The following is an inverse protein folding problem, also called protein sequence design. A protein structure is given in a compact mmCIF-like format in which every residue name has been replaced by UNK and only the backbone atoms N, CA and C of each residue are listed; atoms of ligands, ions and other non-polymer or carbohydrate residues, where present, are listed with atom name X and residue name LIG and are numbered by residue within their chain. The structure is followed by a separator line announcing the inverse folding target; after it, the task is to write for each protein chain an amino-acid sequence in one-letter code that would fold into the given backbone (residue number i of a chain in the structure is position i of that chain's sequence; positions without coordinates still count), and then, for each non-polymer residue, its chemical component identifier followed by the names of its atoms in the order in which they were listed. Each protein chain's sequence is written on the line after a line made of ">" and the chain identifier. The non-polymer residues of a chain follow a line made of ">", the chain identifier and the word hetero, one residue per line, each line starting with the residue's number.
data_IF_854299813409
#
_entry.id   IF_854299813409
#
_cell.length_a   1.000
_cell.length_b   1.000
_cell.length_c   1.000
_cell.angle_alpha   90.00
_cell.angle_beta   90.00
_cell.angle_gamma   90.00
#
_symmetry.space_group_name_H-M   'P 1'
#
loop_
_entity.id
_entity.type
_entity.pdbx_description
1 polymer ?
#
# COMPACT_ATOMS: atom_id res chain seq x y z
N UNK A 1 18.72 1.24 64.13
CA UNK A 1 18.85 0.56 63.27
C UNK A 1 17.85 0.11 63.18
N UNK A 2 16.38 0.34 62.90
CA UNK A 2 15.80 1.10 61.68
C UNK A 2 15.75 -0.45 60.91
N UNK A 3 14.96 -1.12 60.40
CA UNK A 3 14.25 -0.22 59.35
C UNK A 3 12.24 -0.55 59.87
N UNK A 4 11.14 -0.38 59.35
CA UNK A 4 10.01 -0.34 59.35
C UNK A 4 9.44 -0.30 58.21
N UNK A 5 9.62 -1.58 57.14
CA UNK A 5 9.05 -1.69 56.12
C UNK A 5 7.56 -1.68 55.36
N UNK A 6 6.85 -0.73 55.43
CA UNK A 6 5.74 -0.06 54.93
C UNK A 6 5.84 -0.88 53.36
N UNK A 7 5.30 -1.64 52.71
CA UNK A 7 5.04 -1.74 51.13
C UNK A 7 3.59 -2.56 50.94
N UNK A 8 2.98 -1.46 51.10
CA UNK A 8 1.64 -1.08 49.47
C UNK A 8 0.96 -2.78 48.79
N UNK A 9 -0.63 -2.81 49.09
CA UNK A 9 -1.31 -3.77 48.53
C UNK A 9 -1.22 -2.84 47.13
N UNK A 10 -0.71 -3.58 46.09
CA UNK A 10 -1.10 -3.49 44.81
C UNK A 10 -2.01 -3.84 44.09
N UNK A 11 -3.05 -3.46 44.32
CA UNK A 11 -4.29 -3.51 43.44
C UNK A 11 -4.38 -3.05 41.84
N UNK A 12 -3.61 -4.54 41.63
CA UNK A 12 -3.92 -4.48 39.91
C UNK A 12 -5.35 -4.56 39.52
N UNK A 13 -5.36 -3.38 38.89
CA UNK A 13 -6.78 -2.93 37.70
C UNK A 13 -6.34 -3.93 36.72
N UNK A 14 -6.58 -5.06 36.01
CA UNK A 14 -6.86 -5.30 34.84
C UNK A 14 -7.62 -4.22 33.84
N UNK A 15 -7.15 -3.43 33.61
CA UNK A 15 -8.02 -2.81 32.26
C UNK A 15 -8.18 -3.32 31.14
N UNK A 16 -8.77 -4.64 30.84
CA UNK A 16 -9.23 -5.22 29.74
C UNK A 16 -9.50 -4.06 28.72
N UNK A 17 -8.74 -3.32 27.65
CA UNK A 17 -8.88 -2.90 26.94
C UNK A 17 -9.49 -3.81 26.15
N UNK A 18 -10.40 -3.45 25.48
CA UNK A 18 -11.46 -4.07 24.30
C UNK A 18 -10.68 -3.54 23.16
N UNK A 19 -9.96 -4.68 22.25
CA UNK A 19 -9.30 -3.58 21.24
C UNK A 19 -11.04 -3.42 20.20
N UNK A 20 -11.68 -2.01 20.32
CA UNK A 20 -12.62 -1.70 19.94
C UNK A 20 -12.01 -1.83 17.88
N UNK A 21 -12.67 -2.90 17.94
CA UNK A 21 -12.31 -3.26 15.90
C UNK A 21 -13.45 -1.94 15.56
N UNK A 22 -13.20 -1.12 14.37
CA UNK A 22 -14.23 -0.01 14.34
C UNK A 22 -15.40 -1.23 13.35
N UNK A 23 -16.84 -0.77 13.18
CA UNK A 23 -17.54 -1.18 12.40
C UNK A 23 -17.21 -1.55 10.49
N UNK A 24 -17.69 -2.73 10.77
CA UNK A 24 -17.66 -2.89 9.40
C UNK A 24 -18.71 -2.22 8.28
N UNK A 25 -18.73 -1.56 7.42
CA UNK A 25 -19.25 -0.94 6.17
C UNK A 25 -19.27 -1.61 5.00
N UNK A 26 -20.52 -2.14 4.17
CA UNK A 26 -20.28 -2.72 3.42
C UNK A 26 -20.64 -2.15 1.60
N UNK A 27 -19.83 -2.41 0.97
CA UNK A 27 -20.11 -1.91 -0.55
C UNK A 27 -20.45 -2.95 -1.45
N UNK A 28 -21.56 -3.26 -2.53
CA UNK A 28 -21.92 -4.11 -3.58
C UNK A 28 -23.03 -3.45 -4.09
N UNK A 29 -23.23 -4.22 -5.62
CA UNK A 29 -24.41 -4.05 -6.72
C UNK A 29 -25.51 -3.80 -5.54
N UNK A 30 -26.03 -4.63 -4.86
CA UNK A 30 -27.49 -4.52 -3.59
C UNK A 30 -26.99 -5.34 -2.57
N UNK A 31 -27.96 -5.28 -1.62
CA UNK A 31 -27.87 -6.36 -0.09
C UNK A 31 -26.71 -5.81 0.66
N UNK A 32 -26.15 -4.77 0.35
CA UNK A 32 -24.78 -4.11 0.85
C UNK A 32 -25.66 -2.71 1.95
N UNK A 33 -24.89 -2.72 2.67
CA UNK A 33 -25.00 -0.75 3.23
C UNK A 33 -25.32 -0.03 2.79
N UNK A 34 -24.23 0.26 1.57
CA UNK A 34 -23.98 0.86 0.48
C UNK A 34 -23.62 0.58 -0.97
N UNK A 35 -24.22 1.17 -1.96
CA UNK A 35 -23.71 1.06 -3.40
C UNK A 35 -22.74 1.95 -4.13
N UNK A 36 -22.54 3.18 -3.13
CA UNK A 36 -21.45 3.27 -3.59
C UNK A 36 -20.05 3.42 -2.42
N UNK A 37 -18.65 3.81 -2.91
CA UNK A 37 -17.58 3.52 -1.89
C UNK A 37 -17.41 4.86 -1.35
N UNK A 38 -18.07 6.20 -1.97
CA UNK A 38 -17.67 7.10 -1.80
C UNK A 38 -19.00 7.77 -0.88
N UNK A 39 -19.96 6.96 -0.56
CA UNK A 39 -21.07 7.11 0.23
C UNK A 39 -20.92 5.96 1.45
N UNK A 40 -19.98 5.61 1.61
CA UNK A 40 -19.65 4.41 2.32
C UNK A 40 -18.17 5.16 3.34
N UNK A 41 -17.35 5.40 3.16
CA UNK A 41 -16.44 6.55 3.02
C UNK A 41 -16.94 7.50 3.88
N UNK A 42 -17.88 8.24 3.34
CA UNK A 42 -18.41 9.72 4.10
C UNK A 42 -18.96 9.24 5.34
N UNK A 43 -19.80 7.59 5.60
CA UNK A 43 -20.49 7.38 6.31
C UNK A 43 -19.69 7.05 7.61
N UNK A 44 -18.67 6.16 7.15
CA UNK A 44 -17.56 5.89 8.40
C UNK A 44 -16.91 6.32 9.19
N UNK A 45 -16.90 5.67 10.23
CA UNK A 45 -15.87 6.65 11.51
C UNK A 45 -14.66 6.30 11.69
N UNK A 46 -13.92 6.88 11.90
CA UNK A 46 -12.48 6.45 12.32
C UNK A 46 -12.45 5.28 12.45
N UNK A 47 -11.52 4.34 12.19
CA UNK A 47 -11.44 2.94 12.63
C UNK A 47 -12.59 1.98 12.07
N UNK A 48 -13.05 2.51 11.13
CA UNK A 48 -14.16 1.56 10.77
C UNK A 48 -13.33 1.21 9.70
N UNK A 49 -13.93 -0.27 8.82
CA UNK A 49 -13.80 -0.99 7.89
C UNK A 49 -14.52 -1.01 6.95
N UNK A 50 -14.43 -0.19 5.45
CA UNK A 50 -15.33 -0.11 3.94
C UNK A 50 -14.68 -1.12 3.18
N UNK A 51 -16.01 -2.50 3.84
CA UNK A 51 -15.79 -3.73 2.64
C UNK A 51 -16.12 -3.51 1.21
N UNK A 52 -15.75 -3.59 0.36
CA UNK A 52 -15.99 -3.51 -0.92
C UNK A 52 -15.94 -5.01 -1.61
N UNK A 53 -17.44 -5.21 -2.19
CA UNK A 53 -17.19 -6.66 -2.72
C UNK A 53 -16.65 -6.69 -4.24
N UNK A 54 -16.98 -7.39 -5.00
CA UNK A 54 -16.63 -7.27 -6.49
C UNK A 54 -17.38 -6.34 -7.38
N UNK A 55 -16.95 -5.74 -8.29
CA UNK A 55 -17.60 -4.81 -8.74
C UNK A 55 -17.23 -3.60 -9.57
N UNK A 56 -17.66 -2.91 -10.68
CA UNK A 56 -17.33 -1.71 -10.68
C UNK A 56 -17.55 0.11 -10.85
N UNK A 57 -16.68 0.54 -9.83
CA UNK A 57 -16.86 1.56 -9.52
C UNK A 57 -16.86 2.32 -10.01
N UNK A 58 -17.30 4.10 -9.91
CA UNK A 58 -16.54 4.83 -10.81
C UNK A 58 -17.17 5.97 -9.96
N UNK A 59 -15.22 6.25 -9.82
CA UNK A 59 -15.33 7.47 -8.89
C UNK A 59 -13.37 7.38 -8.45
N UNK A 60 -13.25 9.05 -7.91
CA UNK A 60 -12.02 9.13 -7.06
C UNK A 60 -12.05 9.52 -6.08
N UNK A 61 -11.60 9.06 -5.34
CA UNK A 61 -11.45 9.05 -3.74
C UNK A 61 -10.58 9.81 -2.92
N UNK A 62 -10.66 10.66 -2.21
CA UNK A 62 -9.66 11.08 -0.80
C UNK A 62 -10.32 10.68 -0.12
N UNK A 63 -9.60 9.92 0.64
CA UNK A 63 -9.36 9.67 2.04
C UNK A 63 -9.37 10.35 3.00
N UNK A 64 -9.74 10.58 3.62
CA UNK A 64 -9.63 11.92 4.90
C UNK A 64 -9.87 11.51 6.16
N UNK A 65 -10.03 10.33 6.82
CA UNK A 65 -10.50 9.47 7.47
C UNK A 65 -9.40 8.32 8.04
N UNK A 66 -9.11 7.97 8.92
CA UNK A 66 -8.17 6.60 9.32
C UNK A 66 -9.32 5.37 9.40
N UNK A 67 -9.13 4.80 8.43
CA UNK A 67 -10.10 3.79 7.90
C UNK A 67 -9.40 2.68 7.54
N UNK A 68 -10.04 1.64 7.40
CA UNK A 68 -9.80 0.48 6.04
C UNK A 68 -10.55 0.54 5.02
N UNK A 69 -10.14 0.58 3.90
CA UNK A 69 -10.54 0.33 2.86
C UNK A 69 -10.02 -1.20 1.84
N UNK A 70 -10.90 -2.22 2.23
CA UNK A 70 -10.76 -3.51 1.88
C UNK A 70 -11.61 -4.08 0.90
N UNK A 71 -11.07 -3.96 -0.60
CA UNK A 71 -11.93 -4.97 -1.26
C UNK A 71 -11.63 -6.45 -0.75
N UNK A 72 -12.72 -7.36 -1.71
CA UNK A 72 -13.35 -8.74 -1.78
C UNK A 72 -13.44 -8.94 -2.88
N UNK A 73 -12.67 -10.04 -3.32
CA UNK A 73 -13.25 -10.80 -4.55
C UNK A 73 -14.45 -12.11 -4.16
N UNK A 74 -15.76 -11.08 -4.01
CA UNK A 74 -17.13 -12.04 -3.69
C UNK A 74 -17.06 -13.18 -5.26
N UNK A 75 -16.05 -13.62 -5.98
CA UNK A 75 -16.43 -14.68 -6.94
C UNK A 75 -15.90 -13.91 -8.52
N UNK A 76 -16.34 -12.44 -7.98
CA UNK A 76 -16.08 -11.99 -9.88
C UNK A 76 -15.05 -11.35 -9.92
N UNK A 77 -13.92 -11.34 -8.99
CA UNK A 77 -12.89 -10.94 -9.61
C UNK A 77 -12.40 -9.50 -8.38
N UNK A 78 -10.82 -9.31 -8.37
CA UNK A 78 -10.48 -7.87 -7.54
C UNK A 78 -11.75 -6.62 -7.79
N UNK A 79 -12.38 -5.92 -7.11
CA UNK A 79 -13.46 -4.41 -6.93
C UNK A 79 -12.41 -3.91 -7.77
N UNK A 80 -12.91 -3.09 -8.73
CA UNK A 80 -12.18 -2.17 -9.40
C UNK A 80 -12.89 -0.68 -9.37
N UNK A 81 -11.91 -0.04 -9.08
CA UNK A 81 -12.49 1.89 -9.14
C UNK A 81 -11.34 2.32 -10.42
N UNK A 82 -12.49 2.70 -11.06
CA UNK A 82 -12.37 3.43 -12.40
C UNK A 82 -12.05 5.14 -12.30
N UNK A 83 -11.70 5.63 -12.40
CA UNK A 83 -11.19 7.36 -11.91
C UNK A 83 -12.18 7.57 -13.65
N UNK A 84 -12.22 7.04 -14.60
CA UNK A 84 -12.90 7.40 -15.87
C UNK A 84 -12.17 8.60 -16.46
N UNK A 85 -10.60 9.02 -16.41
CA UNK A 85 -10.09 9.39 -16.99
C UNK A 85 -9.42 11.01 -15.63
N UNK A 86 -10.25 11.07 -14.75
CA UNK A 86 -9.90 12.34 -13.97
C UNK A 86 -9.36 11.94 -12.42
N UNK A 87 -8.59 12.39 -12.65
CA UNK A 87 -7.89 12.76 -10.82
C UNK A 87 -7.30 11.30 -10.82
N UNK A 88 -7.07 11.05 -9.26
CA UNK A 88 -6.23 9.68 -8.81
C UNK A 88 -7.41 8.57 -8.30
N UNK A 89 -7.58 7.09 -8.83
CA UNK A 89 -8.61 6.68 -8.41
C UNK A 89 -8.97 6.56 -6.92
N UNK A 90 -7.21 6.59 -6.04
CA UNK A 90 -7.16 6.67 -4.59
C UNK A 90 -6.42 8.01 -4.08
N UNK A 91 -6.28 8.96 -3.67
CA UNK A 91 -6.07 10.03 -2.52
C UNK A 91 -5.92 9.64 -1.07
N UNK A 92 -4.79 9.51 -0.53
CA UNK A 92 -5.01 9.42 0.76
C UNK A 92 -4.50 10.77 1.90
N UNK A 93 -5.21 11.04 2.65
CA UNK A 93 -5.11 12.74 3.18
C UNK A 93 -5.07 12.48 4.78
N UNK A 94 -5.29 11.14 5.26
CA UNK A 94 -5.07 11.01 6.49
C UNK A 94 -4.50 9.92 7.06
N UNK A 95 -4.08 10.28 8.10
CA UNK A 95 -2.78 9.16 8.41
C UNK A 95 -3.15 7.72 8.83
N UNK A 96 -2.73 6.57 9.27
CA UNK A 96 -3.03 5.77 9.43
C UNK A 96 -4.18 4.74 8.77
N UNK A 97 -4.61 5.00 7.58
CA UNK A 97 -4.96 4.38 6.42
C UNK A 97 -4.79 3.06 6.04
N UNK A 98 -5.60 2.16 5.86
CA UNK A 98 -5.00 1.27 4.94
C UNK A 98 -5.94 0.71 3.61
N UNK A 99 -5.19 0.72 2.49
CA UNK A 99 -5.79 0.50 1.33
C UNK A 99 -5.55 -0.74 0.40
N UNK A 100 -6.29 -2.24 1.18
CA UNK A 100 -6.40 -3.67 0.77
C UNK A 100 -7.13 -3.95 -0.59
N UNK A 101 -6.52 -4.81 -1.19
CA UNK A 101 -7.03 -5.54 -2.62
C UNK A 101 -7.92 -5.11 -4.03
N UNK A 102 -7.57 -3.42 -3.97
CA UNK A 102 -8.44 -2.93 -5.24
C UNK A 102 -7.89 -2.99 -6.10
N UNK A 103 -8.70 -3.22 -7.76
CA UNK A 103 -7.90 -2.71 -8.21
C UNK A 103 -7.97 -0.94 -9.32
N UNK A 104 -7.32 -0.40 -9.14
CA UNK A 104 -7.32 1.30 -9.38
C UNK A 104 -6.73 1.58 -10.89
N UNK A 105 -7.53 2.16 -11.78
CA UNK A 105 -7.32 2.20 -13.11
C UNK A 105 -7.87 3.30 -13.68
N UNK A 106 -7.56 3.99 -14.89
CA UNK A 106 -8.06 5.37 -15.80
C UNK A 106 -8.23 6.72 -14.83
N UNK A 107 -7.09 6.56 -14.06
CA UNK A 107 -6.54 8.30 -13.54
C UNK A 107 -6.32 9.23 -14.45
N UNK A 108 -6.57 10.31 -14.42
CA UNK A 108 -6.21 11.53 -15.44
C UNK A 108 -4.93 11.87 -15.68
N UNK A 109 -4.73 12.57 -16.84
CA UNK A 109 -3.29 12.98 -16.97
C UNK A 109 -2.72 13.39 -15.54
N UNK A 110 -1.64 13.31 -15.71
CA UNK A 110 -0.05 13.19 -14.39
C UNK A 110 -0.73 12.99 -12.82
N UNK A 111 -2.01 11.83 -12.80
CA UNK A 111 -2.43 11.46 -11.59
C UNK A 111 -1.73 9.99 -11.19
N UNK A 112 -1.92 9.31 -10.17
CA UNK A 112 -1.62 8.14 -9.63
C UNK A 112 -2.55 7.00 -9.40
N UNK A 113 -2.01 5.78 -9.87
CA UNK A 113 -3.41 4.66 -9.15
C UNK A 113 -3.64 5.05 -7.50
N UNK A 114 -2.78 5.30 -6.91
CA UNK A 114 -2.51 5.95 -5.52
C UNK A 114 -1.75 6.58 -5.56
N UNK A 115 -2.28 7.78 -4.63
CA UNK A 115 -1.29 8.99 -4.25
C UNK A 115 -1.97 9.22 -2.87
N UNK A 116 -0.58 8.97 -1.93
CA UNK A 116 -0.52 9.20 -0.56
C UNK A 116 0.47 10.47 -0.46
N UNK A 117 -0.31 11.38 0.55
CA UNK A 117 -0.03 12.55 1.30
C UNK A 117 0.36 12.16 2.71
N UNK A 118 0.07 11.12 3.48
CA UNK A 118 0.11 10.93 4.66
C UNK A 118 0.90 10.21 5.27
N UNK A 119 1.09 9.66 6.29
CA UNK A 119 1.98 8.98 7.50
C UNK A 119 1.47 7.71 7.54
N UNK A 120 1.83 6.98 8.08
CA UNK A 120 1.53 5.56 9.13
C UNK A 120 0.61 4.76 7.88
N UNK A 121 0.62 5.01 6.97
CA UNK A 121 0.07 4.40 6.02
C UNK A 121 -0.31 3.34 5.19
N UNK A 122 -0.91 1.60 4.99
CA UNK A 122 -0.73 0.78 4.47
C UNK A 122 -1.65 0.33 3.45
N UNK A 123 -0.50 0.05 2.40
CA UNK A 123 -1.23 -0.25 0.93
C UNK A 123 -1.02 -1.50 0.77
N UNK A 124 -1.69 -2.47 0.61
CA UNK A 124 -1.41 -3.82 0.67
C UNK A 124 -2.49 -4.83 -0.59
N UNK A 125 -1.84 -5.30 -1.21
CA UNK A 125 -2.34 -6.08 -2.34
C UNK A 125 -3.06 -5.72 -3.67
N UNK A 126 -2.66 -3.97 -3.46
CA UNK A 126 -3.66 -3.61 -4.82
C UNK A 126 -2.96 -3.74 -6.33
N UNK A 127 -4.08 -3.91 -7.20
CA UNK A 127 -3.40 -3.90 -8.51
C UNK A 127 -3.51 -1.99 -9.23
N UNK A 128 -2.38 -1.39 -9.08
CA UNK A 128 -2.70 0.02 -9.55
C UNK A 128 -2.16 0.09 -10.70
N UNK A 129 -2.24 -1.15 -11.76
CA UNK A 129 -1.29 -1.28 -13.07
C UNK A 129 -2.32 -0.48 -14.13
N UNK A 130 -1.77 -0.07 -15.13
CA UNK A 130 -1.83 0.90 -16.69
C UNK A 130 -2.46 2.82 -16.15
N UNK A 131 -1.65 3.10 -15.07
CA UNK A 131 -2.18 4.52 -14.39
C UNK A 131 -0.45 5.40 -14.95
N UNK A 132 -0.82 6.49 -14.85
CA UNK A 132 0.48 7.77 -15.20
C UNK A 132 1.87 7.25 -14.00
N UNK A 133 1.62 7.45 -12.65
CA UNK A 133 2.22 6.47 -11.73
C UNK A 133 1.54 5.35 -11.57
N UNK A 134 1.80 4.29 -10.93
CA UNK A 134 0.97 3.28 -10.06
C UNK A 134 0.60 2.99 -8.80
N UNK A 135 1.57 3.51 -7.49
CA UNK A 135 1.75 3.98 -6.41
C UNK A 135 2.75 4.94 -6.26
N UNK A 136 2.13 6.56 -5.79
CA UNK A 136 3.02 7.64 -5.55
C UNK A 136 2.90 8.25 -4.17
N UNK A 137 3.91 8.06 -3.31
CA UNK A 137 4.18 8.36 -1.66
C UNK A 137 4.86 9.96 -1.78
N UNK A 138 3.99 10.96 -1.47
CA UNK A 138 4.87 12.36 -1.44
C UNK A 138 5.10 12.34 -0.30
N UNK A 139 6.45 13.28 0.40
CA UNK A 139 6.24 13.68 1.87
C UNK A 139 6.31 12.70 3.61
N UNK A 140 5.74 11.47 2.92
CA UNK A 140 5.08 10.34 3.56
C UNK A 140 6.19 9.72 4.57
N UNK A 141 5.74 8.82 5.51
CA UNK A 141 6.50 8.19 6.69
C UNK A 141 6.13 7.24 7.03
N UNK A 142 6.74 6.05 7.39
CA UNK A 142 6.34 5.23 7.99
C UNK A 142 5.18 4.08 7.51
N UNK A 143 5.07 4.23 6.12
CA UNK A 143 3.88 3.39 5.68
C UNK A 143 4.78 2.20 4.87
N UNK A 144 3.94 1.50 5.05
CA UNK A 144 4.06 0.01 4.44
C UNK A 144 3.54 -0.45 2.97
N UNK A 145 4.42 -0.34 1.66
CA UNK A 145 3.55 -0.49 0.73
C UNK A 145 4.32 -2.05 0.29
N UNK A 146 3.12 -3.07 0.56
CA UNK A 146 3.19 -4.09 0.50
C UNK A 146 2.58 -5.26 -0.98
N UNK A 147 3.32 -6.04 -1.61
CA UNK A 147 2.39 -7.00 -2.51
C UNK A 147 1.22 -6.46 -3.40
N UNK A 148 1.67 -5.14 -3.52
CA UNK A 148 0.72 -4.46 -5.02
C UNK A 148 2.01 -5.00 -6.25
N UNK A 149 0.40 -4.68 -7.10
CA UNK A 149 0.93 -4.91 -8.54
C UNK A 149 0.85 -3.59 -8.91
N UNK A 150 2.11 -2.93 -9.90
CA UNK A 150 2.76 -1.90 -10.55
C UNK A 150 2.89 -1.89 -11.88
N UNK A 151 2.28 -2.33 -12.74
CA UNK A 151 2.69 -2.93 -13.98
C UNK A 151 2.49 -1.94 -15.05
N UNK A 152 2.95 -1.47 -15.87
CA UNK A 152 2.73 -0.76 -17.32
C UNK A 152 2.36 0.68 -17.53
N UNK A 153 2.56 1.54 -16.15
CA UNK A 153 2.41 2.47 -15.71
C UNK A 153 3.03 3.75 -16.67
N UNK A 154 2.49 4.29 -17.28
CA UNK A 154 3.44 5.37 -18.07
C UNK A 154 4.12 6.06 -18.08
N UNK A 155 4.76 6.57 -16.44
CA UNK A 155 5.24 6.66 -16.03
C UNK A 155 6.30 6.05 -15.42
N UNK A 156 6.30 5.49 -13.56
CA UNK A 156 6.41 5.08 -12.87
C UNK A 156 5.68 3.64 -12.30
N UNK A 157 6.19 2.77 -11.44
CA UNK A 157 5.60 1.68 -11.22
C UNK A 157 5.23 2.65 -9.36
N UNK A 158 6.43 2.30 -9.14
CA UNK A 158 6.37 2.86 -7.57
C UNK A 158 7.73 4.23 -7.86
N UNK A 159 6.69 5.24 -7.05
CA UNK A 159 7.49 6.70 -6.70
C UNK A 159 7.44 7.90 -5.30
N UNK A 160 8.50 7.63 -5.13
CA UNK A 160 8.68 8.02 -3.39
C UNK A 160 9.68 9.39 -3.60
N UNK A 161 8.85 10.81 -3.53
CA UNK A 161 9.25 11.81 -3.43
C UNK A 161 9.07 12.09 -1.70
N UNK A 162 10.64 12.93 -1.36
CA UNK A 162 10.82 13.50 -0.24
C UNK A 162 10.20 12.39 1.27
N UNK A 163 10.30 10.94 1.01
CA UNK A 163 10.28 10.18 1.61
C UNK A 163 11.03 9.49 2.54
N UNK A 164 10.05 9.28 3.95
CA UNK A 164 11.44 8.50 4.95
C UNK A 164 10.78 7.31 5.79
N UNK A 165 11.20 6.39 6.04
CA UNK A 165 11.28 5.21 6.72
C UNK A 165 9.99 4.56 6.39
N UNK A 166 10.00 4.68 4.99
CA UNK A 166 8.61 3.96 4.37
C UNK A 166 9.28 2.29 4.59
N UNK A 167 8.48 1.18 4.30
CA UNK A 167 8.95 -0.23 3.96
C UNK A 167 8.60 -0.75 2.58
N UNK A 168 8.97 -0.80 1.83
CA UNK A 168 8.92 -1.24 0.61
C UNK A 168 8.99 -2.53 -0.33
N UNK A 169 8.14 -3.73 0.20
CA UNK A 169 8.32 -5.44 -0.29
C UNK A 169 7.17 -5.95 -0.97
N UNK A 170 7.17 -7.22 -1.72
CA UNK A 170 7.12 -8.15 -2.14
C UNK A 170 5.95 -7.23 -3.43
N UNK A 171 6.55 -6.03 -3.75
CA UNK A 171 5.36 -5.93 -4.97
C UNK A 171 6.50 -5.65 -6.33
N UNK A 172 5.73 -5.89 -7.26
CA UNK A 172 5.93 -5.86 -8.76
C UNK A 172 5.53 -4.94 -9.37
N UNK A 173 6.67 -4.62 -10.23
CA UNK A 173 6.72 -3.61 -11.44
C UNK A 173 7.35 -3.84 -12.56
N UNK A 174 6.35 -4.27 -13.37
CA UNK A 174 7.35 -4.49 -14.75
C UNK A 174 6.40 -3.61 -15.95
N UNK A 175 7.59 -3.08 -17.00
CA UNK A 175 7.15 -2.47 -18.23
C UNK A 175 6.63 -1.30 -17.50
N UNK A 176 7.05 -1.00 -16.41
CA UNK A 176 6.67 0.91 -16.92
C UNK A 176 7.20 1.30 -17.66
N UNK A 177 6.70 2.95 -18.28
CA UNK A 177 7.84 3.46 -19.49
C UNK A 177 8.56 4.01 -19.16
N UNK A 178 8.69 5.04 -17.75
CA UNK A 178 9.79 5.61 -17.31
C UNK A 178 10.74 4.86 -16.75
N UNK A 179 10.36 4.51 -15.29
CA UNK A 179 11.00 3.44 -14.42
C UNK A 179 10.09 2.81 -13.79
N UNK A 180 10.91 1.45 -12.87
CA UNK A 180 9.79 0.48 -12.10
C UNK A 180 9.93 1.19 -11.10
N UNK A 181 10.47 1.64 -10.39
CA UNK A 181 10.74 2.54 -9.23
C UNK A 181 11.75 3.72 -9.13
N UNK A 182 11.19 4.79 -8.38
CA UNK A 182 12.17 6.45 -8.50
C UNK A 182 12.05 6.31 -6.49
N UNK A 183 12.93 6.70 -5.91
CA UNK A 183 13.13 6.87 -4.61
C UNK A 183 14.47 7.85 -3.72
N UNK A 184 13.92 9.38 -3.89
CA UNK A 184 15.08 10.34 -3.53
C UNK A 184 14.87 10.31 -2.06
N UNK A 185 14.53 9.87 -1.35
CA UNK A 185 14.83 9.98 0.12
C UNK A 185 15.64 8.78 1.02
N UNK A 186 14.53 8.03 1.96
CA UNK A 186 15.63 7.61 2.97
C UNK A 186 14.55 6.28 3.23
N UNK A 187 14.31 5.23 2.96
CA UNK A 187 13.49 4.34 2.70
C UNK A 187 14.45 2.95 2.74
N UNK A 188 13.08 1.75 3.20
CA UNK A 188 13.78 -0.01 3.17
C UNK A 188 13.05 -0.35 2.19
N UNK A 189 13.85 -0.62 1.11
CA UNK A 189 12.98 -1.87 0.30
C UNK A 189 13.19 -2.94 -0.35
N UNK A 190 13.62 -3.47 0.78
CA UNK A 190 13.05 -4.87 1.51
C UNK A 190 12.80 -5.07 3.11
N UNK A 191 12.07 -6.22 3.47
CA UNK A 191 11.91 -6.45 4.86
C UNK A 191 13.14 -7.26 5.22
N UNK A 192 14.23 -7.06 5.03
CA UNK A 192 15.23 -8.28 5.56
C UNK A 192 15.38 -9.63 5.10
N UNK A 193 13.94 -9.78 3.99
CA UNK A 193 14.43 -11.29 3.69
C UNK A 193 13.85 -11.02 2.33
N UNK A 194 12.76 -10.48 2.03
CA UNK A 194 12.64 -10.55 0.39
C UNK A 194 11.92 -8.90 0.28
N UNK A 195 12.37 -8.36 -1.30
CA UNK A 195 12.61 -6.91 -1.73
C UNK A 195 11.06 -7.51 -2.58
N UNK A 196 11.96 -6.67 -3.79
CA UNK A 196 10.21 -6.32 -4.42
C UNK A 196 10.95 -6.74 -6.24
N UNK A 197 10.33 -7.19 -7.04
CA UNK A 197 9.97 -7.52 -8.24
C UNK A 197 10.00 -6.33 -9.32
N UNK A 198 10.92 -6.34 -10.02
CA UNK A 198 11.23 -5.20 -10.77
C UNK A 198 11.45 -5.81 -12.58
N UNK A 199 11.14 -5.71 -13.38
CA UNK A 199 11.65 -6.19 -15.17
C UNK A 199 12.17 -5.69 -16.17
N UNK A 200 13.19 -4.86 -15.08
CA UNK A 200 14.29 -4.48 -15.47
C UNK A 200 16.01 -5.07 -14.62
N UNK A 201 14.97 -6.01 -13.77
CA UNK A 201 16.10 -6.47 -12.99
C UNK A 201 15.69 -7.80 -12.31
N UNK A 202 15.31 -8.74 -13.27
CA UNK A 202 14.68 -9.91 -12.80
C UNK A 202 15.44 -10.73 -13.54
N UNK A 203 16.04 -11.19 -14.43
CA UNK A 203 17.39 -11.84 -15.06
C UNK A 203 18.58 -11.87 -14.60
N UNK A 204 19.69 -13.01 -15.25
CA UNK A 204 20.93 -12.60 -15.32
C UNK A 204 21.84 -11.90 -16.08
N UNK A 205 21.13 -11.24 -17.69
CA UNK A 205 21.49 -10.38 -18.07
C UNK A 205 21.24 -9.01 -17.69
N UNK A 206 20.54 -8.94 -16.65
CA UNK A 206 19.84 -7.29 -16.30
C UNK A 206 20.91 -7.32 -14.35
N UNK A 207 21.34 -8.45 -14.31
CA UNK A 207 22.06 -8.28 -13.15
C UNK A 207 21.31 -9.41 -12.39
N UNK A 208 20.62 -9.72 -11.98
CA UNK A 208 19.67 -10.16 -10.97
C UNK A 208 20.33 -11.96 -11.65
N UNK A 209 21.16 -12.84 -10.65
CA UNK A 209 21.62 -14.10 -10.75
C UNK A 209 20.95 -14.60 -9.25
N UNK A 210 19.80 -15.69 -9.39
CA UNK A 210 19.96 -16.50 -8.11
C UNK A 210 20.65 -18.14 -8.27
N UNK A 211 21.92 -18.01 -8.01
CA UNK A 211 22.65 -18.97 -7.98
C UNK A 211 22.53 -19.97 -6.81
N UNK A 212 21.86 -19.70 -5.97
CA UNK A 212 21.17 -20.82 -4.79
C UNK A 212 19.55 -21.48 -4.72
N UNK A 213 18.77 -20.73 -5.93
CA UNK A 213 17.34 -20.84 -6.49
C UNK A 213 16.27 -21.13 -5.21
N UNK A 214 16.66 -19.93 -4.73
CA UNK A 214 15.71 -19.75 -3.66
C UNK A 214 14.73 -18.13 -3.90
N UNK A 215 14.85 -17.88 -5.34
CA UNK A 215 13.96 -16.86 -6.02
C UNK A 215 14.16 -15.89 -5.57
N UNK A 216 15.41 -15.49 -5.23
CA UNK A 216 15.71 -13.94 -4.70
C UNK A 216 17.06 -13.87 -5.56
N UNK A 217 17.21 -12.34 -6.21
CA UNK A 217 18.78 -12.04 -7.08
C UNK A 217 20.25 -12.22 -5.61
N UNK A 218 20.90 -12.74 -5.89
CA UNK A 218 22.14 -12.51 -4.74
C UNK A 218 22.84 -11.04 -5.03
N UNK A 219 22.34 -9.98 -5.81
CA UNK A 219 22.68 -9.07 -5.57
C UNK A 219 21.98 -8.23 -5.50
N UNK A 220 21.62 -7.21 -4.65
CA UNK A 220 21.17 -6.18 -4.36
C UNK A 220 20.73 -5.40 -5.70
N UNK A 221 19.39 -4.41 -5.89
CA UNK A 221 19.34 -3.42 -6.85
C UNK A 221 18.99 -2.10 -5.86
N UNK A 222 20.40 -1.56 -6.74
CA UNK A 222 20.17 0.21 -6.42
C UNK A 222 18.67 0.99 -7.03
N UNK A 223 18.07 1.39 -6.17
CA UNK A 223 16.69 2.13 -6.30
C UNK A 223 17.06 3.63 -6.86
N UNK A 224 16.99 3.72 -8.27
CA UNK A 224 17.14 5.15 -8.88
C UNK A 224 16.57 6.50 -8.00
N UNK A 225 17.08 7.55 -7.71
CA UNK A 225 16.98 9.00 -7.06
C UNK A 225 17.62 8.74 -5.95
N UNK A 226 18.41 8.01 -5.17
CA UNK A 226 18.93 8.22 -4.53
C UNK A 226 19.45 7.27 -4.05
N UNK A 227 19.96 6.81 -2.72
CA UNK A 227 21.28 5.54 -2.24
C UNK A 227 20.12 4.53 -1.69
N UNK A 228 19.22 4.44 -1.46
CA UNK A 228 19.01 3.49 -1.30
C UNK A 228 18.67 1.89 -2.10
N UNK A 229 18.83 0.59 -1.08
CA UNK A 229 18.83 -0.30 -1.77
C UNK A 229 17.73 -1.70 -1.76
N UNK A 230 17.50 -2.15 -2.58
CA UNK A 230 16.75 -3.67 -2.65
C UNK A 230 17.55 -4.68 -2.14
N UNK A 231 17.63 -5.02 -1.20
CA UNK A 231 19.13 -6.01 -0.91
C UNK A 231 18.70 -7.68 -1.31
N UNK A 232 17.17 -7.71 -1.45
CA UNK A 232 16.76 -9.20 -1.52
C UNK A 232 16.22 -8.98 -3.02
N UNK A 233 15.86 -8.36 -4.20
CA UNK A 233 14.82 -8.12 -4.84
C UNK A 233 14.80 -9.76 -5.52
N UNK A 234 13.69 -10.40 -6.21
CA UNK A 234 13.06 -11.34 -6.47
C UNK A 234 13.16 -11.97 -8.06
N UNK A 235 13.77 -12.66 -8.08
CA UNK A 235 14.75 -13.52 -9.10
C UNK A 235 12.92 -13.92 -10.14
N UNK A 236 13.81 -13.43 -11.48
CA UNK A 236 12.28 -14.13 -12.49
C UNK A 236 12.10 -15.37 -12.87
N UNK A 237 11.21 -16.05 -12.91
CA UNK A 237 10.51 -17.07 -13.20
C UNK A 237 11.08 -17.97 -14.19
#
# INVERSE_FOLDING_TARGET
>A
MADMVFKRLILVVYLLSALAQGATVTVCAGGCDYSSIKAAIFAASPGDVVEVQSGRYYDHLNIKKKIELRGVDSGKGMPILDATGSGSPITISADGVVVEGLRLMNGGPGSSGILVHSDDDVILKNDASNNYVGIHLVGSKNCTVQGNVANGNLEFGLRLDDCTGNMIYENEMMKNFMQNAFDDGTNFWDNGMVGNRYGDFDDPDEGCRDENIDGLCDSGREIPGGSNLDRFPMAGG
#
